data_IF_240066094357
#
_entry.id   IF_240066094357
#
_cell.length_a   1.000
_cell.length_b   1.000
_cell.length_c   1.000
_cell.angle_alpha   90.00
_cell.angle_beta   90.00
_cell.angle_gamma   90.00
#
_symmetry.space_group_name_H-M   'P 1'
#
loop_
_entity.id
_entity.type
_entity.pdbx_description
1 polymer ?
#
# COMPACT_ATOMS: atom_id res chain seq x y z
N UNK A 1 -30.53 -10.14 -17.83
CA UNK A 1 -31.48 -9.40 -17.09
C UNK A 1 -30.91 -8.06 -16.67
N UNK A 2 -31.05 -6.56 -16.83
CA UNK A 2 -30.60 -5.46 -16.55
C UNK A 2 -29.28 -4.80 -16.75
N UNK A 3 -28.61 -4.77 -18.11
CA UNK A 3 -27.27 -4.69 -18.62
C UNK A 3 -27.31 -2.97 -18.01
N UNK A 4 -28.21 -2.58 -18.02
CA UNK A 4 -28.18 -0.48 -17.74
C UNK A 4 -28.22 -0.78 -16.67
N UNK A 5 -28.53 -1.38 -15.41
CA UNK A 5 -28.18 -0.53 -13.98
C UNK A 5 -26.87 -1.00 -13.40
N UNK A 6 -25.60 0.13 -13.26
CA UNK A 6 -24.30 -0.02 -13.03
C UNK A 6 -24.31 1.02 -12.47
N UNK A 7 -23.05 0.82 -11.05
CA UNK A 7 -22.75 1.75 -10.79
C UNK A 7 -21.94 2.59 -11.52
N UNK A 8 -21.74 3.69 -11.96
CA UNK A 8 -20.44 4.68 -12.80
C UNK A 8 -19.15 4.62 -11.37
N UNK A 9 -18.41 3.74 -11.49
CA UNK A 9 -16.96 4.06 -10.67
C UNK A 9 -16.11 5.26 -11.44
N UNK A 10 -16.01 5.47 -12.22
CA UNK A 10 -15.42 6.65 -12.85
C UNK A 10 -16.21 8.27 -12.20
N UNK A 11 -17.36 8.04 -11.39
CA UNK A 11 -17.38 9.61 -10.82
C UNK A 11 -17.24 9.16 -9.45
N UNK A 12 -16.16 10.30 -9.63
CA UNK A 12 -15.25 10.81 -7.99
C UNK A 12 -16.18 10.83 -6.52
N UNK A 13 -17.14 11.49 -7.05
CA UNK A 13 -18.32 11.50 -5.79
C UNK A 13 -19.11 10.39 -5.43
N UNK A 14 -18.58 10.10 -4.57
CA UNK A 14 -19.07 8.53 -4.25
C UNK A 14 -21.18 8.83 -3.79
N UNK A 15 -21.54 9.98 -3.03
CA UNK A 15 -22.68 10.30 -2.85
C UNK A 15 -23.74 9.89 -4.30
N UNK A 16 -23.25 11.33 -5.07
CA UNK A 16 -23.81 11.34 -6.46
C UNK A 16 -23.93 10.05 -7.14
N UNK A 17 -22.86 9.62 -7.20
CA UNK A 17 -22.97 7.92 -7.85
C UNK A 17 -23.44 7.18 -7.00
N UNK A 18 -23.74 7.07 -6.18
CA UNK A 18 -25.20 6.13 -5.27
C UNK A 18 -26.37 6.63 -5.56
N UNK A 19 -26.81 8.00 -5.55
CA UNK A 19 -27.59 8.84 -6.52
C UNK A 19 -28.40 8.13 -7.87
N UNK A 20 -27.19 8.48 -8.56
CA UNK A 20 -27.41 8.31 -9.74
C UNK A 20 -28.37 6.54 -10.38
N UNK A 21 -27.24 5.99 -9.40
CA UNK A 21 -27.88 4.59 -9.59
C UNK A 21 -29.02 4.20 -8.83
N UNK A 22 -29.61 4.79 -8.24
CA UNK A 22 -31.11 4.66 -7.65
C UNK A 22 -32.19 5.38 -8.74
N UNK A 23 -31.27 6.52 -9.30
CA UNK A 23 -32.42 7.29 -10.50
C UNK A 23 -32.44 6.54 -11.68
N UNK A 24 -31.34 5.89 -12.07
CA UNK A 24 -31.46 4.82 -12.83
C UNK A 24 -32.25 4.01 -12.77
N UNK A 25 -32.44 3.06 -11.77
CA UNK A 25 -33.23 2.36 -11.23
C UNK A 25 -35.17 2.35 -11.89
N UNK A 26 -35.00 3.44 -11.36
CA UNK A 26 -36.73 3.79 -12.17
C UNK A 26 -36.54 4.39 -13.44
N UNK A 27 -36.11 4.87 -14.05
CA UNK A 27 -35.86 5.15 -15.77
C UNK A 27 -35.87 3.38 -16.13
N UNK A 28 -34.93 2.37 -15.61
CA UNK A 28 -34.68 1.24 -15.89
C UNK A 28 -36.80 0.40 -15.60
N UNK A 29 -37.03 1.27 -14.91
CA UNK A 29 -38.75 0.28 -14.82
C UNK A 29 -39.46 0.68 -15.17
N UNK A 30 -39.27 2.05 -16.00
CA UNK A 30 -40.15 2.54 -16.89
C UNK A 30 -39.65 2.46 -18.55
N UNK A 31 -38.82 2.17 -18.59
CA UNK A 31 -37.85 1.90 -19.97
C UNK A 31 -38.70 0.60 -20.35
N UNK A 32 -38.51 -0.51 -19.62
CA UNK A 32 -39.08 -1.98 -19.56
C UNK A 32 -40.05 -2.62 -19.16
N UNK A 33 -40.82 -1.71 -18.98
CA UNK A 33 -42.41 -2.02 -18.83
C UNK A 33 -42.33 -2.91 -17.27
N UNK A 34 -41.49 -2.78 -16.76
CA UNK A 34 -41.55 -3.52 -15.48
C UNK A 34 -42.47 -3.21 -14.37
N UNK A 35 -43.25 -2.00 -14.37
CA UNK A 35 -43.71 -0.69 -13.11
C UNK A 35 -44.73 -2.00 -13.18
N UNK A 36 -45.10 -2.72 -13.70
CA UNK A 36 -46.57 -3.38 -13.52
C UNK A 36 -46.22 -4.82 -12.07
N UNK A 37 -45.24 -5.29 -12.11
CA UNK A 37 -44.50 -5.89 -10.92
C UNK A 37 -43.61 -5.79 -10.26
N UNK A 38 -42.73 -4.42 -10.64
CA UNK A 38 -41.91 -3.89 -9.57
C UNK A 38 -42.14 -2.50 -8.50
N UNK A 39 -43.15 -1.59 -9.40
CA UNK A 39 -44.09 -0.20 -8.78
C UNK A 39 -44.68 -1.08 -7.30
N UNK A 40 -45.42 -1.77 -7.33
CA UNK A 40 -45.99 -2.26 -6.21
C UNK A 40 -45.28 -3.11 -4.77
N UNK A 41 -44.11 -3.83 -5.46
CA UNK A 41 -43.27 -4.72 -4.77
C UNK A 41 -42.13 -4.30 -4.50
N UNK A 42 -42.22 -3.56 -3.07
CA UNK A 42 -40.99 -2.92 -2.53
C UNK A 42 -40.00 -4.33 -2.03
N UNK A 43 -40.11 -5.39 -2.19
CA UNK A 43 -39.28 -6.52 -1.73
C UNK A 43 -38.62 -6.95 -2.82
N UNK A 44 -39.09 -6.73 -4.19
CA UNK A 44 -38.36 -7.14 -5.38
C UNK A 44 -37.70 -6.11 -5.65
N UNK A 45 -38.09 -5.04 -5.44
CA UNK A 45 -37.20 -3.00 -5.68
C UNK A 45 -35.33 -3.46 -5.24
N UNK A 46 -35.80 -4.14 -3.70
CA UNK A 46 -34.62 -4.24 -2.75
C UNK A 46 -33.87 -4.97 -3.94
N UNK A 47 -34.40 -6.06 -4.12
CA UNK A 47 -33.63 -7.64 -4.31
C UNK A 47 -33.04 -7.34 -5.88
N UNK A 48 -33.74 -6.56 -6.73
CA UNK A 48 -32.97 -5.84 -7.91
C UNK A 48 -31.92 -5.06 -7.68
N UNK A 49 -32.10 -4.04 -6.94
CA UNK A 49 -31.06 -3.05 -6.40
C UNK A 49 -29.32 -3.54 -6.10
N UNK A 50 -29.95 -4.72 -4.91
CA UNK A 50 -28.79 -5.36 -4.23
C UNK A 50 -28.17 -7.01 -5.39
N UNK A 51 -28.88 -6.76 -6.87
CA UNK A 51 -27.99 -8.19 -7.28
C UNK A 51 -27.29 -7.24 -8.09
N UNK A 52 -27.33 -5.79 -8.75
CA UNK A 52 -26.72 -4.89 -9.65
C UNK A 52 -25.95 -4.58 -8.87
N UNK A 53 -25.73 -4.54 -7.37
CA UNK A 53 -24.70 -3.46 -6.81
C UNK A 53 -23.45 -4.07 -7.26
N UNK A 54 -22.00 -2.91 -7.57
CA UNK A 54 -20.98 -3.15 -8.38
C UNK A 54 -20.23 -1.73 -6.89
N UNK A 55 -18.86 -1.88 -6.90
CA UNK A 55 -18.26 -3.57 -6.89
C UNK A 55 -19.30 -4.68 -6.19
N UNK A 56 -18.39 -6.05 -6.27
CA UNK A 56 -19.04 -7.12 -5.69
C UNK A 56 -18.32 -7.16 -4.12
N UNK A 57 -17.52 -6.51 -3.67
CA UNK A 57 -17.21 -6.20 -1.96
C UNK A 57 -18.62 -5.17 -1.37
N UNK A 58 -19.15 -4.59 -1.91
CA UNK A 58 -20.36 -3.46 -1.50
C UNK A 58 -21.97 -4.12 -1.64
N UNK A 59 -21.52 -4.83 -2.56
CA UNK A 59 -22.68 -6.02 -2.91
C UNK A 59 -22.22 -7.25 -1.36
N UNK A 60 -21.52 -7.83 -1.37
CA UNK A 60 -21.47 -8.56 -0.29
C UNK A 60 -21.33 -8.11 1.04
N UNK A 61 -21.09 -6.97 1.12
CA UNK A 61 -21.30 -5.98 2.47
C UNK A 61 -22.92 -6.10 2.83
N UNK A 62 -23.18 -5.43 1.98
CA UNK A 62 -25.03 -5.16 1.88
C UNK A 62 -25.88 -6.39 2.12
N UNK A 63 -25.31 -7.35 1.23
CA UNK A 63 -25.92 -8.64 1.68
C UNK A 63 -25.84 -9.15 3.60
N UNK A 64 -24.94 -8.96 3.69
CA UNK A 64 -24.37 -9.20 5.15
C UNK A 64 -25.26 -9.00 6.32
N UNK A 65 -24.95 -7.37 5.65
CA UNK A 65 -26.41 -6.63 6.50
C UNK A 65 -28.05 -6.38 6.41
N UNK A 66 -28.14 -7.21 5.43
CA UNK A 66 -29.82 -7.59 4.97
C UNK A 66 -29.98 -9.02 5.84
N UNK A 67 -28.90 -9.78 5.42
CA UNK A 67 -28.92 -11.17 7.03
C UNK A 67 -29.14 -11.07 8.26
N UNK A 68 -28.34 -9.91 8.75
CA UNK A 68 -29.05 -9.47 10.05
C UNK A 68 -29.96 -8.73 10.24
N UNK A 69 -30.47 -7.28 9.37
CA UNK A 69 -31.25 -7.02 9.71
C UNK A 69 -32.33 -6.78 8.49
N UNK A 70 -33.43 -8.20 8.44
CA UNK A 70 -34.07 -8.58 7.44
C UNK A 70 -35.36 -7.34 7.15
N UNK A 71 -35.07 -6.67 7.74
CA UNK A 71 -36.12 -5.01 8.21
C UNK A 71 -35.88 -4.33 6.45
N UNK A 72 -34.60 -4.10 6.03
CA UNK A 72 -33.72 -3.81 5.46
C UNK A 72 -34.51 -4.30 4.07
N UNK A 73 -35.37 -5.49 3.44
CA UNK A 73 -35.27 -6.08 2.33
C UNK A 73 -36.65 -5.32 2.08
N UNK A 74 -37.43 -4.92 3.08
CA UNK A 74 -38.88 -4.00 2.49
C UNK A 74 -39.14 -2.69 3.02
N UNK A 75 -37.77 -1.97 3.00
CA UNK A 75 -37.62 -0.38 3.11
C UNK A 75 -36.72 0.02 2.06
N UNK A 76 -37.03 0.85 0.81
CA UNK A 76 -36.09 0.95 -0.33
C UNK A 76 -35.11 2.17 0.22
N UNK A 77 -36.00 3.14 1.33
CA UNK A 77 -35.10 4.28 2.11
C UNK A 77 -33.87 3.33 2.74
N UNK A 78 -33.94 2.56 3.81
CA UNK A 78 -33.12 2.50 4.47
C UNK A 78 -32.15 1.95 3.92
N UNK A 79 -32.40 0.79 2.65
CA UNK A 79 -31.52 0.08 2.17
C UNK A 79 -30.47 1.04 1.15
N UNK A 80 -31.20 2.40 0.66
CA UNK A 80 -30.52 3.50 0.12
C UNK A 80 -29.62 4.22 1.18
N UNK A 81 -29.71 4.25 2.40
CA UNK A 81 -28.98 4.64 3.00
C UNK A 81 -27.55 4.04 3.42
N UNK A 82 -28.11 2.33 3.98
CA UNK A 82 -27.15 1.58 3.94
C UNK A 82 -26.30 1.53 2.95
N UNK A 83 -26.38 1.53 1.80
CA UNK A 83 -25.70 1.27 0.59
C UNK A 83 -25.14 2.14 0.72
N UNK A 84 -25.49 3.29 0.40
CA UNK A 84 -24.76 4.68 0.87
C UNK A 84 -23.83 5.01 1.59
N UNK A 85 -23.55 4.28 2.82
CA UNK A 85 -22.87 4.44 3.96
C UNK A 85 -21.61 3.60 3.38
N UNK A 86 -22.04 1.98 3.34
CA UNK A 86 -21.25 0.98 2.97
C UNK A 86 -20.35 1.50 1.94
N UNK A 87 -20.89 2.06 0.49
CA UNK A 87 -19.95 3.15 -0.50
C UNK A 87 -19.16 4.05 0.09
N UNK A 88 -19.19 4.54 1.16
CA UNK A 88 -18.78 5.98 1.71
C UNK A 88 -17.63 4.92 2.61
N UNK A 89 -18.03 3.89 2.77
CA UNK A 89 -16.56 2.90 4.00
C UNK A 89 -15.73 2.61 2.61
N UNK A 90 -16.19 1.87 1.79
CA UNK A 90 -15.20 1.21 0.96
C UNK A 90 -14.51 2.27 0.11
N UNK A 91 -14.66 3.64 -0.24
CA UNK A 91 -14.00 4.43 -0.37
C UNK A 91 -12.86 4.92 0.55
N UNK A 92 -13.37 4.99 1.60
CA UNK A 92 -12.32 5.71 2.51
C UNK A 92 -11.03 4.62 2.96
N UNK A 93 -11.81 3.61 2.72
CA UNK A 93 -10.71 2.22 2.67
C UNK A 93 -9.82 2.43 2.26
N UNK A 94 -10.53 2.11 0.79
CA UNK A 94 -9.88 2.17 -0.30
C UNK A 94 -8.61 3.61 -0.48
N UNK A 95 -8.69 4.28 -0.40
CA UNK A 95 -8.19 5.93 -0.08
C UNK A 95 -6.80 5.51 0.78
N UNK A 96 -7.05 5.23 2.03
CA UNK A 96 -6.52 4.55 2.97
C UNK A 96 -5.24 3.82 2.41
N UNK A 97 -5.70 2.91 1.63
CA UNK A 97 -5.08 1.57 1.48
C UNK A 97 -4.13 2.29 0.25
N UNK A 98 -4.55 3.04 -1.20
CA UNK A 98 -3.26 3.91 -1.66
C UNK A 98 -2.64 4.86 -0.85
N UNK A 99 -2.73 4.97 -0.01
CA UNK A 99 -2.27 6.22 0.42
C UNK A 99 -0.94 5.53 1.25
N UNK A 100 -1.29 4.54 2.04
CA UNK A 100 0.16 3.68 2.75
C UNK A 100 0.85 2.80 1.63
N UNK A 101 0.36 2.63 0.23
CA UNK A 101 1.37 1.53 -0.78
C UNK A 101 2.28 2.67 -1.44
N UNK A 102 1.53 4.36 -1.28
CA UNK A 102 2.43 4.97 -1.74
C UNK A 102 3.87 5.55 -1.12
N UNK A 103 3.03 5.33 0.02
CA UNK A 103 4.18 5.78 1.40
C UNK A 103 5.05 4.63 1.48
N UNK A 104 4.65 3.56 1.24
CA UNK A 104 5.79 2.64 1.58
C UNK A 104 6.28 2.05 0.09
N UNK A 105 6.36 2.72 -1.38
CA UNK A 105 7.10 2.68 -2.50
C UNK A 105 7.90 3.89 -2.10
N UNK A 106 7.42 5.02 -1.81
CA UNK A 106 8.53 6.38 -1.36
C UNK A 106 9.60 5.76 -0.62
N UNK A 107 9.49 4.99 1.02
CA UNK A 107 10.23 4.40 2.09
C UNK A 107 11.16 3.62 1.08
N UNK A 108 10.49 2.80 0.27
CA UNK A 108 11.56 1.73 -0.45
C UNK A 108 12.49 2.06 -1.73
N UNK A 109 12.33 3.20 -2.21
CA UNK A 109 12.56 4.13 -3.57
C UNK A 109 13.97 5.04 -2.37
N UNK A 110 13.35 5.42 -1.48
CA UNK A 110 14.54 6.05 -0.45
C UNK A 110 15.64 5.03 0.43
N UNK A 111 15.17 4.19 0.80
CA UNK A 111 16.18 3.10 1.12
C UNK A 111 16.70 2.31 -0.07
N UNK A 112 16.37 2.30 -1.07
CA UNK A 112 17.29 2.03 -2.35
C UNK A 112 18.45 2.69 -2.83
N UNK A 113 17.96 4.78 -2.77
CA UNK A 113 19.02 5.70 -3.18
C UNK A 113 20.04 5.64 -1.70
N UNK A 114 19.85 5.27 -0.63
CA UNK A 114 20.77 5.52 0.09
C UNK A 114 21.54 4.04 0.51
N UNK A 115 21.12 3.25 0.16
CA UNK A 115 22.32 1.76 0.02
C UNK A 115 23.06 2.22 -1.25
N UNK A 116 22.59 2.66 -2.25
CA UNK A 116 23.59 2.81 -3.31
C UNK A 116 24.26 4.18 -3.41
N UNK A 117 24.04 4.88 -2.70
CA UNK A 117 25.06 6.29 -1.77
C UNK A 117 26.13 5.56 -0.64
N UNK A 118 25.74 4.88 -0.16
CA UNK A 118 26.52 4.00 0.82
C UNK A 118 27.73 3.15 0.21
N UNK A 119 27.54 2.62 -0.89
CA UNK A 119 28.04 1.56 -1.38
C UNK A 119 28.98 2.22 -2.30
N UNK A 120 28.74 3.56 -3.05
CA UNK A 120 29.47 4.52 -3.88
C UNK A 120 30.38 4.60 -3.03
N UNK A 121 30.18 5.09 -1.92
CA UNK A 121 31.15 5.67 -0.91
C UNK A 121 32.42 4.80 -0.12
N UNK A 122 31.72 3.57 0.13
CA UNK A 122 32.08 2.43 0.83
C UNK A 122 33.28 1.88 -0.66
N UNK A 123 33.20 1.88 -1.78
CA UNK A 123 33.88 1.93 -2.88
C UNK A 123 35.06 2.57 -2.76
N UNK A 124 35.02 3.91 -2.95
CA UNK A 124 35.86 5.23 -2.71
C UNK A 124 36.80 4.79 -1.77
N UNK A 125 36.51 4.64 -0.56
CA UNK A 125 37.07 4.48 0.98
C UNK A 125 37.67 3.25 0.62
N UNK A 126 37.85 2.60 0.01
CA UNK A 126 38.47 1.23 -0.44
C UNK A 126 39.51 1.24 -1.42
N UNK A 127 39.26 2.12 -2.74
CA UNK A 127 39.95 2.63 -3.75
C UNK A 127 41.54 3.73 -3.06
N UNK A 128 40.79 4.97 -2.27
CA UNK A 128 41.59 5.34 -1.69
C UNK A 128 42.55 4.52 -0.61
N UNK A 129 42.58 3.80 0.49
CA UNK A 129 43.25 2.86 1.06
C UNK A 129 44.10 1.79 -0.05
N UNK A 130 43.53 1.02 -1.00
CA UNK A 130 44.51 0.29 -1.92
C UNK A 130 45.54 0.98 -2.18
N UNK A 131 45.30 2.40 -3.12
CA UNK A 131 45.83 3.42 -3.81
C UNK A 131 47.04 3.89 -2.64
N UNK A 132 46.95 3.97 -1.39
CA UNK A 132 47.63 4.62 -0.05
C UNK A 132 48.37 3.52 0.57
N UNK A 133 48.32 2.31 -0.38
CA UNK A 133 48.84 0.60 0.60
C UNK A 133 50.07 0.73 -0.58
N UNK A 134 49.80 0.71 -2.37
CA UNK A 134 50.33 0.70 -3.51
C UNK A 134 51.44 2.09 -3.78
N UNK A 135 51.47 3.44 -2.97
CA UNK A 135 51.97 4.61 -2.91
C UNK A 135 53.24 3.94 -1.42
N UNK A 136 52.93 3.46 -0.19
CA UNK A 136 53.27 2.54 0.58
C UNK A 136 54.33 2.17 -0.10
N UNK A 137 54.21 1.09 -0.73
CA UNK A 137 54.90 -0.12 -1.29
C UNK A 137 55.84 0.13 -2.43
N UNK A 138 55.34 1.29 -3.13
CA UNK A 138 56.35 2.13 -4.08
C UNK A 138 57.72 2.92 -3.34
N UNK A 139 57.33 3.60 -2.08
CA UNK A 139 58.33 4.16 -1.35
C UNK A 139 59.08 3.29 -0.71
N UNK A 140 58.73 1.66 -0.11
CA UNK A 140 59.84 0.87 0.52
C UNK A 140 60.75 0.48 -0.77
N UNK A 141 61.07 0.58 -2.10
CA UNK A 141 61.86 0.40 -2.46
C UNK A 141 63.09 1.28 -3.18
N UNK A 142 62.95 2.76 -2.16
CA UNK A 142 63.94 3.58 -2.55
C UNK A 142 64.53 3.34 -0.57
N UNK A 143 65.67 2.52 -0.30
CA UNK A 143 66.21 2.97 0.77
C UNK A 143 66.77 1.67 1.08
N UNK A 144 67.84 0.88 0.68
CA UNK A 144 68.73 -0.46 1.32
C UNK A 144 69.34 -0.14 2.61
N UNK A 145 68.70 -0.03 3.73
CA UNK A 145 69.58 -0.61 4.90
C UNK A 145 68.57 0.15 5.90
N UNK A 146 68.41 -1.03 7.21
CA UNK A 146 67.62 -0.87 8.59
C UNK A 146 66.14 -1.56 8.32
N UNK A 147 66.30 -3.02 8.02
CA UNK A 147 65.70 -4.05 8.27
C UNK A 147 65.95 -4.71 9.55
N UNK A 148 65.57 -3.90 10.49
CA UNK A 148 66.04 -4.05 12.33
C UNK A 148 65.13 -3.67 13.12
N UNK A 149 64.21 -3.52 13.08
CA UNK A 149 63.04 -2.39 13.70
C UNK A 149 61.65 -2.36 14.07
N UNK A 150 60.96 -2.94 13.35
CA UNK A 150 59.23 -3.23 13.40
C UNK A 150 58.37 -4.23 12.65
N UNK A 151 59.15 -4.96 14.40
CA UNK A 151 58.53 -6.09 14.08
C UNK A 151 57.44 -6.25 15.57
N UNK A 152 57.13 -5.12 16.22
CA UNK A 152 56.54 -5.46 17.58
C UNK A 152 55.08 -4.60 17.24
N UNK A 153 55.08 -3.71 15.72
CA UNK A 153 53.48 -2.24 15.89
C UNK A 153 52.53 -3.36 15.55
N UNK A 154 52.77 -4.48 14.89
CA UNK A 154 51.72 -5.09 14.42
C UNK A 154 50.59 -5.53 14.86
N UNK A 155 50.77 -6.14 15.95
CA UNK A 155 50.30 -7.21 17.37
C UNK A 155 49.60 -6.60 18.16
N UNK A 156 49.68 -5.06 17.92
CA UNK A 156 49.09 -3.97 19.47
C UNK A 156 47.80 -3.37 18.75
N UNK A 157 47.43 -3.58 17.44
CA UNK A 157 46.71 -2.78 16.54
C UNK A 157 45.19 -3.49 16.64
N UNK A 158 45.42 -4.89 16.86
CA UNK A 158 44.90 -6.24 16.69
C UNK A 158 43.63 -6.42 18.04
N UNK A 159 44.92 -6.03 18.98
CA UNK A 159 44.38 -6.33 20.45
C UNK A 159 42.62 -5.15 20.30
N UNK A 160 43.00 -3.90 20.22
CA UNK A 160 42.18 -2.35 19.84
C UNK A 160 40.81 -3.07 19.30
N UNK A 161 40.90 -3.43 18.12
CA UNK A 161 39.63 -3.92 17.38
C UNK A 161 38.97 -4.87 18.45
N UNK A 162 39.49 -5.93 18.56
CA UNK A 162 38.93 -7.04 19.49
C UNK A 162 37.65 -6.79 20.60
N UNK A 163 38.26 -5.17 21.28
CA UNK A 163 37.88 -4.76 22.84
C UNK A 163 36.75 -4.16 22.33
N UNK A 164 36.70 -3.64 20.86
CA UNK A 164 35.44 -2.66 20.81
C UNK A 164 34.37 -3.43 19.97
N UNK A 165 34.45 -4.96 19.53
CA UNK A 165 33.65 -5.72 19.28
C UNK A 165 32.79 -6.14 20.53
N UNK A 166 33.36 -6.37 21.66
CA UNK A 166 32.74 -6.48 22.69
C UNK A 166 31.78 -5.84 23.72
N UNK A 167 32.02 -4.54 23.35
CA UNK A 167 30.95 -3.46 24.30
C UNK A 167 29.67 -3.05 22.93
N UNK A 168 29.88 -3.45 22.21
CA UNK A 168 28.33 -3.43 21.36
C UNK A 168 27.42 -4.32 21.63
N UNK A 169 27.59 -5.42 22.46
CA UNK A 169 26.62 -7.04 22.44
C UNK A 169 25.88 -6.53 24.38
N UNK A 170 26.35 -5.88 24.60
CA UNK A 170 25.79 -4.97 25.97
C UNK A 170 25.16 -3.49 26.30
N UNK A 171 24.30 -3.56 25.22
CA UNK A 171 23.24 -2.15 26.01
C UNK A 171 21.66 -3.41 26.27
N UNK A 172 21.10 -2.93 27.57
CA UNK A 172 20.12 -2.97 27.99
C UNK A 172 18.98 -3.12 27.27
#
# INVERSE_FOLDING_TARGET
MARHLRIDLTQKDVKARILDYFDSMEEVIEVHGLGVSLRNNVKLKCKVLVENLRPSTLKDQVKRAIEYDPSLKANVHRLFDLVKQEAIRNQQAFDLYQRTDNVTRVIATARSKRRNSTTLVHTIVVAISVDQLNRHARNVKACPQEAACTAERVTTGWKIVRQLRRTRRRKP
#
